data_IF_805211510077
#
_entry.id   IF_805211510077
#
_cell.length_a   1.000
_cell.length_b   1.000
_cell.length_c   1.000
_cell.angle_alpha   90.00
_cell.angle_beta   90.00
_cell.angle_gamma   90.00
#
_symmetry.space_group_name_H-M   'P 1'
#
loop_
_entity.id
_entity.type
_entity.pdbx_description
1 polymer ?
#
# COMPACT_ATOMS: atom_id res chain seq x y z
N UNK A 1 -36.33 10.48 0.70
CA UNK A 1 -34.35 10.33 1.94
C UNK A 1 -33.57 10.17 0.27
N UNK A 2 -32.78 10.89 -0.09
CA UNK A 2 -31.85 10.37 -1.19
C UNK A 2 -30.40 9.46 -0.26
N UNK A 3 -30.35 8.85 -1.26
CA UNK A 3 -29.36 7.35 -1.04
C UNK A 3 -27.76 8.03 -0.78
N UNK A 4 -27.86 9.03 -1.60
CA UNK A 4 -26.41 9.79 -1.78
C UNK A 4 -25.90 10.52 -0.35
N UNK A 5 -26.78 10.35 0.54
CA UNK A 5 -26.02 11.59 1.89
C UNK A 5 -26.19 9.94 2.89
N UNK A 6 -25.66 8.49 2.50
CA UNK A 6 -25.38 8.05 2.88
C UNK A 6 -23.89 7.48 2.49
N UNK A 7 -24.29 7.29 1.24
CA UNK A 7 -22.92 7.09 0.64
C UNK A 7 -21.74 7.75 0.61
N UNK A 8 -22.06 9.47 0.25
CA UNK A 8 -20.68 10.11 0.50
C UNK A 8 -19.90 10.32 1.60
N UNK A 9 -20.34 9.92 3.02
CA UNK A 9 -19.55 10.08 3.67
C UNK A 9 -18.40 8.58 3.97
N UNK A 10 -19.35 7.31 3.41
CA UNK A 10 -18.33 6.13 3.65
C UNK A 10 -17.47 5.81 2.50
N UNK A 11 -17.63 6.81 1.23
CA UNK A 11 -17.00 6.51 0.17
C UNK A 11 -15.88 7.49 0.59
N UNK A 12 -15.79 8.92 1.15
CA UNK A 12 -15.24 9.72 1.68
C UNK A 12 -14.39 9.02 2.47
N UNK A 13 -14.69 8.29 3.37
CA UNK A 13 -13.82 7.54 4.43
C UNK A 13 -12.55 6.48 4.03
N UNK A 14 -13.37 5.32 3.18
CA UNK A 14 -12.56 4.75 2.13
C UNK A 14 -11.44 5.82 1.60
N UNK A 15 -11.44 6.70 0.52
CA UNK A 15 -10.21 7.10 -0.36
C UNK A 15 -9.60 8.23 0.95
N UNK A 16 -9.88 8.62 2.11
CA UNK A 16 -9.03 9.29 2.94
C UNK A 16 -8.14 8.36 4.02
N UNK A 17 -8.18 6.56 4.11
CA UNK A 17 -7.70 5.33 4.53
C UNK A 17 -7.02 5.20 3.08
N UNK A 18 -7.49 5.08 1.97
CA UNK A 18 -6.96 4.73 0.92
C UNK A 18 -5.55 5.77 0.67
N UNK A 19 -5.81 6.73 0.60
CA UNK A 19 -4.54 7.95 0.78
C UNK A 19 -3.87 7.73 1.79
N UNK A 20 -3.96 7.58 3.29
CA UNK A 20 -3.36 7.11 4.42
C UNK A 20 -2.24 5.68 4.15
N UNK A 21 -3.01 4.36 3.15
CA UNK A 21 -1.98 3.64 3.46
C UNK A 21 -0.85 3.86 1.86
N UNK A 22 -1.25 4.49 0.56
CA UNK A 22 -0.24 5.13 -0.34
C UNK A 22 0.94 6.14 0.88
N UNK A 23 0.57 7.33 1.25
CA UNK A 23 1.58 7.72 2.42
C UNK A 23 2.79 7.07 2.65
N UNK A 24 1.88 6.07 3.40
CA UNK A 24 2.84 5.31 4.11
C UNK A 24 3.62 4.60 3.50
N UNK A 25 3.01 3.91 2.43
CA UNK A 25 4.17 3.10 1.46
C UNK A 25 5.11 3.67 0.31
N UNK A 26 4.68 5.04 0.56
CA UNK A 26 5.72 5.90 -0.38
C UNK A 26 7.13 5.85 0.97
N UNK A 27 6.89 6.37 1.96
CA UNK A 27 7.55 6.59 3.03
C UNK A 27 8.41 5.27 3.15
N UNK A 28 7.78 4.33 3.09
CA UNK A 28 8.58 2.68 3.27
C UNK A 28 9.35 2.66 2.25
N UNK A 29 9.26 3.23 0.88
CA UNK A 29 10.25 2.88 -0.21
C UNK A 29 10.87 3.80 0.14
N UNK A 30 10.99 4.94 0.56
CA UNK A 30 11.91 6.06 0.50
C UNK A 30 12.75 5.59 2.13
N UNK A 31 12.72 4.80 2.99
CA UNK A 31 13.33 4.79 4.08
C UNK A 31 14.17 3.19 3.50
N UNK A 32 13.64 2.30 3.19
CA UNK A 32 14.12 1.24 1.83
C UNK A 32 15.20 1.66 1.16
N UNK A 33 15.19 2.38 0.36
CA UNK A 33 16.12 3.23 -1.04
C UNK A 33 17.08 3.60 -0.09
N UNK A 34 17.17 4.59 1.04
CA UNK A 34 17.77 5.08 2.58
C UNK A 34 19.29 4.06 2.44
N UNK A 35 18.54 3.24 2.96
CA UNK A 35 19.23 2.13 3.77
C UNK A 35 19.57 1.08 2.84
N UNK A 36 19.50 0.91 1.24
CA UNK A 36 20.11 0.41 0.26
C UNK A 36 21.63 1.42 -0.49
N UNK A 37 21.17 2.03 -0.35
CA UNK A 37 22.23 3.60 -0.97
C UNK A 37 23.52 3.42 -0.09
N UNK A 38 22.89 3.33 1.12
CA UNK A 38 24.30 3.71 2.23
C UNK A 38 24.50 2.01 2.22
N UNK A 39 24.29 1.11 2.37
CA UNK A 39 24.46 -0.06 2.36
C UNK A 39 25.45 -0.45 1.24
N UNK A 40 25.40 -0.02 -0.01
CA UNK A 40 26.49 -0.15 -1.29
C UNK A 40 27.76 0.71 -1.24
N UNK A 41 27.33 2.26 -0.85
CA UNK A 41 28.72 2.68 -0.21
C UNK A 41 29.16 2.62 0.79
N UNK A 42 29.01 1.65 2.14
CA UNK A 42 29.55 1.53 2.95
C UNK A 42 30.90 0.00 2.08
N UNK A 43 29.97 -0.71 1.30
CA UNK A 43 30.87 -1.89 0.94
C UNK A 43 31.87 -1.36 0.03
N UNK A 44 31.61 -0.49 -0.88
CA UNK A 44 32.68 0.07 -1.33
C UNK A 44 33.53 0.60 -1.14
N UNK A 45 33.87 1.70 0.12
CA UNK A 45 34.35 1.81 0.75
C UNK A 45 34.86 1.06 2.02
N UNK A 46 34.51 -0.72 2.12
CA UNK A 46 35.18 -1.71 2.84
C UNK A 46 36.08 -2.40 1.79
N UNK A 47 35.98 -2.52 0.52
CA UNK A 47 36.66 -3.49 -0.45
C UNK A 47 38.19 -2.83 -1.07
N UNK A 48 38.33 -1.52 -1.09
CA UNK A 48 39.04 -0.82 -1.47
C UNK A 48 40.24 -0.27 0.05
N UNK A 49 39.59 -0.80 0.67
CA UNK A 49 40.54 -0.46 2.25
C UNK A 49 41.13 -2.38 2.48
N UNK A 50 40.22 -3.09 2.24
CA UNK A 50 41.28 -4.37 1.74
C UNK A 50 41.70 -5.06 0.77
N UNK A 51 41.99 -3.82 -0.47
CA UNK A 51 42.51 -4.64 -1.51
C UNK A 51 44.57 -3.76 -1.31
N UNK A 52 44.37 -2.59 -1.05
CA UNK A 52 45.67 -2.48 -0.37
C UNK A 52 46.76 -2.79 0.14
N UNK A 53 46.03 -3.36 1.68
CA UNK A 53 46.88 -4.10 2.45
C UNK A 53 47.07 -5.47 2.13
N UNK A 54 45.68 -5.85 1.17
CA UNK A 54 46.21 -7.47 0.38
C UNK A 54 47.53 -7.29 -0.59
N UNK A 55 48.24 -5.99 -1.15
CA UNK A 55 48.99 -5.73 -1.97
C UNK A 55 50.47 -5.12 -1.49
N UNK A 56 49.94 -4.66 -0.38
CA UNK A 56 51.54 -4.67 0.84
C UNK A 56 52.21 -5.90 1.07
N UNK A 57 51.17 -6.89 0.80
CA UNK A 57 52.10 -8.42 1.53
C UNK A 57 52.73 -9.55 0.81
N UNK A 58 52.55 -9.26 -0.80
CA UNK A 58 52.75 -10.34 -1.76
C UNK A 58 53.81 -10.12 -2.05
N UNK A 59 54.72 -8.51 -2.30
CA UNK A 59 55.99 -8.56 -2.32
C UNK A 59 57.22 -7.78 -1.55
N UNK A 60 57.95 -8.95 -1.11
CA UNK A 60 59.39 -9.29 -1.52
C UNK A 60 59.81 -10.49 -0.66
N UNK A 61 60.52 -11.49 -1.82
CA UNK A 61 60.72 -12.37 -1.25
C UNK A 61 62.45 -11.68 -0.74
N UNK A 62 63.37 -12.55 -0.10
CA UNK A 62 64.67 -12.48 0.70
C UNK A 62 64.76 -11.70 1.20
N UNK A 63 65.50 -11.98 2.59
CA UNK A 63 66.93 -11.73 3.10
C UNK A 63 66.89 -10.40 3.82
N UNK A 64 67.35 -10.47 5.36
CA UNK A 64 68.14 -9.91 6.09
C UNK A 64 67.65 -9.11 7.06
N UNK A 65 67.16 -9.11 8.41
CA UNK A 65 68.14 -9.06 9.70
C UNK A 65 68.16 -7.19 9.64
N UNK A 66 67.39 -6.27 10.65
CA UNK A 66 67.80 -4.96 10.73
C UNK A 66 67.12 -4.56 12.07
N UNK A 67 67.21 -4.93 12.92
CA UNK A 67 66.20 -4.37 14.01
C UNK A 67 66.17 -2.39 13.94
N UNK A 68 64.94 -1.92 13.74
CA UNK A 68 64.65 -0.85 13.40
C UNK A 68 63.42 -0.33 13.97
N UNK A 69 63.52 0.40 15.21
CA UNK A 69 62.24 0.74 16.00
C UNK A 69 61.36 1.46 15.08
N UNK A 70 59.96 0.64 15.40
CA UNK A 70 59.14 1.37 14.50
C UNK A 70 58.36 2.41 15.69
N UNK A 71 58.93 3.87 15.87
CA UNK A 71 58.51 4.48 16.39
C UNK A 71 57.65 5.68 15.66
N UNK A 72 56.93 5.10 14.96
CA UNK A 72 55.75 5.80 13.95
C UNK A 72 54.79 6.35 14.70
N UNK A 73 54.76 7.69 15.38
CA UNK A 73 53.37 8.49 15.95
C UNK A 73 52.19 7.65 15.10
N UNK A 74 51.00 6.88 15.20
CA UNK A 74 49.99 6.61 14.74
C UNK A 74 49.48 8.32 15.55
N UNK A 75 49.06 8.99 14.75
CA UNK A 75 48.40 10.26 14.42
C UNK A 75 47.09 9.68 14.92
N UNK A 76 46.61 10.67 16.06
CA UNK A 76 44.96 10.36 16.41
C UNK A 76 44.34 11.25 15.26
N UNK A 77 43.87 10.01 14.60
CA UNK A 77 42.95 10.74 13.91
C UNK A 77 41.52 10.08 14.69
N UNK A 78 41.61 10.83 15.62
CA UNK A 78 39.63 11.63 15.99
C UNK A 78 39.15 12.09 15.31
N UNK A 79 38.78 11.35 14.01
CA UNK A 79 37.64 11.33 13.04
C UNK A 79 36.44 10.64 14.18
N UNK A 80 36.16 11.84 14.79
CA UNK A 80 34.52 11.81 15.80
C UNK A 80 33.48 11.19 14.66
N UNK A 81 33.38 9.84 13.44
CA UNK A 81 32.70 9.24 12.68
C UNK A 81 31.60 9.16 13.32
N UNK A 82 30.56 10.70 12.69
CA UNK A 82 29.42 10.27 12.86
C UNK A 82 28.95 9.16 11.98
N UNK A 83 29.31 7.93 12.01
CA UNK A 83 29.04 6.78 11.89
C UNK A 83 27.35 6.54 12.49
N UNK A 84 26.45 7.49 11.81
CA UNK A 84 25.15 7.28 11.84
C UNK A 84 24.82 5.38 11.50
N UNK A 85 25.24 4.64 12.28
CA UNK A 85 24.46 3.21 11.74
C UNK A 85 23.75 3.23 11.66
N UNK A 86 23.20 2.21 11.21
CA UNK A 86 21.18 2.67 10.82
C UNK A 86 21.02 2.14 12.00
N UNK A 87 20.02 3.29 12.26
CA UNK A 87 19.85 3.97 13.72
C UNK A 87 18.47 2.83 14.25
N UNK A 88 18.80 2.08 15.31
CA UNK A 88 17.60 1.24 16.13
C UNK A 88 16.55 1.96 15.62
N UNK A 89 16.18 3.13 15.63
CA UNK A 89 15.17 4.05 15.20
C UNK A 89 14.63 3.86 14.17
N UNK A 90 15.29 3.82 13.12
CA UNK A 90 15.16 3.66 11.84
C UNK A 90 14.73 2.52 11.60
N UNK A 91 14.98 1.10 11.67
CA UNK A 91 14.12 0.00 11.97
C UNK A 91 12.76 -0.10 12.80
N UNK A 92 13.32 0.55 14.21
CA UNK A 92 11.64 0.94 14.90
C UNK A 92 10.75 1.70 13.99
N UNK A 93 10.71 2.41 13.46
CA UNK A 93 10.18 3.27 12.32
C UNK A 93 10.00 2.42 11.48
N UNK A 94 10.17 1.91 10.80
CA UNK A 94 9.90 0.66 9.95
C UNK A 94 8.41 -0.32 10.45
N UNK A 95 9.19 -1.13 11.55
CA UNK A 95 8.28 -1.83 11.83
C UNK A 95 7.22 -1.44 11.98
N UNK A 96 6.78 -0.28 12.63
CA UNK A 96 5.71 0.72 13.62
C UNK A 96 4.69 0.93 11.89
N UNK A 97 5.33 1.87 10.84
CA UNK A 97 4.58 1.51 9.32
C UNK A 97 4.04 0.49 8.77
N UNK A 98 5.18 -0.52 8.91
CA UNK A 98 4.49 -2.01 8.40
C UNK A 98 3.14 -2.29 9.25
N UNK A 99 3.13 -2.47 10.71
CA UNK A 99 2.00 -3.20 11.83
C UNK A 99 1.07 -1.90 11.64
N UNK A 100 1.31 -0.21 11.44
CA UNK A 100 0.10 0.56 10.99
C UNK A 100 -1.13 0.16 9.46
N UNK A 101 -0.33 -0.56 8.45
CA UNK A 101 -0.54 -0.49 7.43
C UNK A 101 -1.57 -1.84 7.13
N UNK A 102 -0.78 -3.09 7.83
CA UNK A 102 -1.90 -4.25 8.29
C UNK A 102 -2.93 -3.35 8.72
N UNK A 103 -2.93 -2.56 10.00
CA UNK A 103 -3.99 -1.94 10.59
C UNK A 103 -5.00 -1.25 10.16
N UNK A 104 -4.32 -0.74 8.89
CA UNK A 104 -5.49 0.02 7.98
C UNK A 104 -5.98 -0.88 6.81
N UNK A 105 -5.20 -1.56 6.04
CA UNK A 105 -5.71 -2.29 5.56
C UNK A 105 -6.83 -3.20 5.79
N UNK A 106 -6.95 -4.30 7.13
CA UNK A 106 -8.05 -4.62 7.36
C UNK A 106 -9.09 -3.97 7.85
N UNK A 107 -8.87 -2.13 8.54
CA UNK A 107 -10.14 -1.36 8.19
C UNK A 107 -10.85 -0.99 7.12
N UNK A 108 -10.04 -0.56 6.07
CA UNK A 108 -10.24 -0.48 4.79
C UNK A 108 -11.00 -1.90 3.82
N UNK A 109 -10.39 -3.04 4.54
CA UNK A 109 -11.19 -4.41 4.15
C UNK A 109 -12.64 -4.48 4.33
N UNK A 110 -12.40 -4.36 5.96
CA UNK A 110 -13.94 -4.25 6.78
C UNK A 110 -15.36 -3.27 6.42
N UNK A 111 -14.82 -1.89 6.24
CA UNK A 111 -15.36 -0.99 5.19
C UNK A 111 -16.04 -1.44 3.89
N UNK A 112 -14.61 -1.93 2.86
CA UNK A 112 -15.38 -2.44 1.64
C UNK A 112 -16.47 -3.67 1.83
N UNK A 113 -16.53 -4.35 3.18
CA UNK A 113 -17.13 -5.19 2.73
C UNK A 113 -18.94 -5.18 3.44
N UNK A 114 -18.70 -4.06 4.40
CA UNK A 114 -19.71 -3.31 5.24
C UNK A 114 -20.54 -2.48 3.55
N UNK A 115 -19.67 -2.03 2.81
CA UNK A 115 -20.22 -1.43 1.78
C UNK A 115 -20.72 -1.96 0.64
N UNK A 116 -20.28 -3.21 0.40
CA UNK A 116 -20.92 -4.00 -0.55
C UNK A 116 -22.05 -4.77 -0.24
N UNK A 117 -22.33 -5.16 1.17
CA UNK A 117 -23.32 -5.66 1.97
C UNK A 117 -24.41 -4.42 1.87
N UNK A 118 -24.21 -3.58 2.11
CA UNK A 118 -25.15 -2.40 1.94
C UNK A 118 -25.93 -2.41 0.44
N UNK A 119 -24.96 -2.17 -0.32
CA UNK A 119 -25.24 -1.83 -2.41
C UNK A 119 -25.83 -3.70 -2.70
N UNK A 120 -25.83 -4.25 -2.13
CA UNK A 120 -26.61 -5.34 -2.46
C UNK A 120 -28.05 -5.61 -1.92
N UNK A 121 -27.94 -5.18 -0.45
CA UNK A 121 -29.76 -5.35 -0.11
C UNK A 121 -30.13 -4.29 -0.52
N UNK A 122 -29.52 -2.74 -1.20
CA UNK A 122 -30.58 -1.99 -1.50
C UNK A 122 -31.05 -2.38 -3.34
N UNK A 123 -29.75 -2.62 -4.10
CA UNK A 123 -29.93 -3.00 -5.13
C UNK A 123 -31.34 -4.55 -4.88
N UNK A 124 -30.99 -5.27 -4.21
CA UNK A 124 -32.43 -5.97 -3.98
C UNK A 124 -33.57 -5.56 -3.64
N UNK A 125 -33.71 -4.21 -2.89
CA UNK A 125 -35.20 -3.19 -2.47
C UNK A 125 -35.62 -2.71 -4.31
N UNK A 126 -34.39 -2.44 -4.49
CA UNK A 126 -35.21 -1.64 -6.07
C UNK A 126 -35.68 -2.89 -6.46
N UNK A 127 -34.98 -3.89 -7.35
CA UNK A 127 -35.65 -4.70 -7.58
C UNK A 127 -37.02 -5.28 -7.12
N UNK A 128 -37.51 -5.57 -6.06
CA UNK A 128 -38.59 -5.92 -5.55
C UNK A 128 -39.64 -4.96 -5.70
N UNK A 129 -38.75 -3.45 -5.79
CA UNK A 129 -40.50 -2.39 -5.79
C UNK A 129 -40.08 -2.80 -7.39
N UNK A 130 -39.37 -2.74 -8.57
CA UNK A 130 -39.64 -2.48 -9.67
C UNK A 130 -40.38 -3.92 -9.88
N UNK A 131 -40.27 -4.97 -9.14
CA UNK A 131 -41.31 -6.44 -10.04
C UNK A 131 -42.62 -6.23 -9.10
N UNK A 132 -42.47 -5.70 -7.81
CA UNK A 132 -43.90 -5.34 -7.43
C UNK A 132 -44.81 -4.30 -8.37
N UNK A 133 -43.92 -3.26 -8.70
CA UNK A 133 -44.69 -2.58 -9.05
C UNK A 133 -45.09 -2.65 -10.74
N UNK A 134 -44.28 -3.16 -11.61
CA UNK A 134 -44.90 -4.49 -12.93
C UNK A 134 -45.65 -4.68 -12.47
N UNK A 135 -45.92 -5.73 -11.87
CA UNK A 135 -47.10 -7.20 -11.79
C UNK A 135 -48.12 -6.59 -11.02
N UNK A 136 -48.21 -5.09 -10.88
CA UNK A 136 -49.05 -4.74 -10.33
C UNK A 136 -49.83 -3.85 -11.30
N UNK A 137 -49.33 -3.04 -12.15
CA UNK A 137 -49.64 -2.38 -13.68
C UNK A 137 -50.16 -3.57 -14.50
N UNK A 138 -49.21 -4.25 -15.01
CA UNK A 138 -49.98 -5.71 -15.68
C UNK A 138 -51.15 -6.59 -15.00
N UNK A 139 -52.11 -6.52 -14.00
CA UNK A 139 -52.89 -6.82 -13.46
C UNK A 139 -53.96 -5.53 -13.71
N UNK A 140 -53.32 -4.98 -13.34
CA UNK A 140 -54.57 -3.50 -13.65
C UNK A 140 -55.35 -3.54 -15.01
N UNK A 141 -54.01 -3.01 -16.00
CA UNK A 141 -54.28 -3.72 -17.23
C UNK A 141 -55.13 -4.81 -17.56
N UNK A 142 -54.78 -5.98 -17.50
CA UNK A 142 -55.16 -7.11 -17.54
C UNK A 142 -57.22 -6.70 -17.04
N UNK A 143 -56.90 -6.42 -15.90
CA UNK A 143 -58.33 -6.35 -15.41
C UNK A 143 -59.36 -5.34 -16.46
N UNK A 144 -58.49 -4.30 -16.71
CA UNK A 144 -58.95 -3.09 -17.79
C UNK A 144 -59.72 -4.02 -19.31
N UNK A 145 -58.45 -4.69 -19.74
CA UNK A 145 -58.81 -5.42 -20.85
C UNK A 145 -59.92 -6.34 -20.93
N UNK A 146 -60.27 -6.75 -19.49
CA UNK A 146 -61.63 -8.16 -19.50
C UNK A 146 -62.81 -7.07 -18.92
N UNK A 147 -62.82 -5.97 -18.55
CA UNK A 147 -64.04 -5.00 -18.85
C UNK A 147 -63.90 -4.23 -20.07
N UNK A 148 -63.75 -4.33 -21.00
CA UNK A 148 -63.35 -3.52 -22.32
C UNK A 148 -62.73 -4.66 -23.40
N UNK A 149 -63.37 -5.54 -23.40
CA UNK A 149 -63.17 -6.43 -24.64
C UNK A 149 -62.95 -5.78 -25.92
N UNK A 150 -61.40 -5.55 -26.66
CA UNK A 150 -61.26 -4.82 -27.70
C UNK A 150 -62.17 -5.85 -29.05
N UNK A 151 -63.48 -5.21 -29.51
CA UNK A 151 -63.95 -5.71 -30.27
C UNK A 151 -63.79 -5.75 -31.34
N UNK A 152 -63.23 -7.13 -32.35
CA UNK A 152 -62.92 -7.74 -33.29
C UNK A 152 -64.40 -7.07 -34.57
N UNK A 153 -65.22 -5.96 -34.07
CA UNK A 153 -66.17 -5.91 -35.04
C UNK A 153 -66.10 -4.87 -36.78
N UNK A 154 -64.99 -4.87 -36.87
CA UNK A 154 -64.61 -4.45 -38.57
C UNK A 154 -64.02 -5.56 -39.74
N UNK A 155 -64.37 -6.68 -40.25
CA UNK A 155 -64.56 -7.46 -40.99
C UNK A 155 -65.81 -8.14 -41.53
N UNK A 156 -66.78 -7.50 -42.42
CA UNK A 156 -67.48 -7.79 -43.31
C UNK A 156 -67.78 -7.03 -44.20
N UNK A 157 -67.30 -6.63 -45.67
CA UNK A 157 -67.64 -5.69 -46.92
C UNK A 157 -67.88 -7.21 -47.85
#
# INVERSE_FOLDING_TARGET
>A
MRCDDIYFPMDLSISALTSKIEAIQGELVEIQSYIVRRSEASIDRRNNKSTDILRQTSVDDATNRGRLVLKVTSDMSDTHYQGKEISADSYATLRRHEFNLESLEDRLLKMENTTATMKEKWRRGDEAMRDFTGTWFNKRREEMDTCFPTSSSFQHY
#
